data_IF_146680578352
#
_entry.id   IF_146680578352
#
_cell.length_a   1.000
_cell.length_b   1.000
_cell.length_c   1.000
_cell.angle_alpha   90.00
_cell.angle_beta   90.00
_cell.angle_gamma   90.00
#
_symmetry.space_group_name_H-M   'P 1'
#
loop_
_entity.id
_entity.type
_entity.pdbx_description
1 polymer ?
#
# COMPACT_ATOMS: atom_id res chain seq x y z
N UNK A 1 -11.07 -3.48 3.82
CA UNK A 1 -10.14 -3.20 4.40
C UNK A 1 -8.85 -3.35 3.43
N UNK A 2 -8.41 -4.25 2.70
CA UNK A 2 -7.41 -4.24 2.27
C UNK A 2 -7.29 -3.02 0.75
N UNK A 3 -8.51 -3.26 0.05
CA UNK A 3 -8.36 -2.21 -1.07
C UNK A 3 -8.53 -0.60 -0.46
N UNK A 4 -8.78 -0.39 0.69
CA UNK A 4 -9.40 0.89 1.28
C UNK A 4 -7.40 1.60 1.43
N UNK A 5 -7.21 0.36 2.67
CA UNK A 5 -5.75 0.74 3.03
C UNK A 5 -4.36 1.02 1.82
N UNK A 6 -4.58 0.21 0.47
CA UNK A 6 -3.67 0.58 -0.64
C UNK A 6 -4.05 1.53 -1.13
N UNK A 7 -5.21 1.64 -1.54
CA UNK A 7 -5.75 3.12 -2.12
C UNK A 7 -5.23 4.36 -1.17
N UNK A 8 -5.91 4.17 0.08
CA UNK A 8 -5.28 5.15 1.06
C UNK A 8 -3.38 5.16 0.71
N UNK A 9 -3.01 4.74 1.20
CA UNK A 9 -1.47 4.54 1.46
C UNK A 9 -1.02 5.42 -0.04
N UNK A 10 -1.58 4.81 -1.07
CA UNK A 10 -1.08 5.63 -2.46
C UNK A 10 -1.51 6.91 -2.24
N UNK A 11 -2.82 7.35 -1.85
CA UNK A 11 -3.33 8.86 -2.09
C UNK A 11 -2.72 9.14 -1.24
N UNK A 12 -2.35 9.18 -0.06
CA UNK A 12 -1.24 9.60 0.79
C UNK A 12 -0.14 9.59 -0.07
N UNK A 13 0.36 9.12 -0.60
CA UNK A 13 2.32 9.30 -1.48
C UNK A 13 1.76 10.53 -2.37
N UNK A 14 0.83 10.73 -2.94
CA UNK A 14 0.42 11.22 -3.94
C UNK A 14 -0.04 12.74 -3.57
N UNK A 15 -0.64 12.69 -2.42
CA UNK A 15 -0.84 13.84 -1.59
C UNK A 15 0.18 14.63 -1.19
N UNK A 16 1.20 13.75 -0.63
CA UNK A 16 2.17 14.24 -0.17
C UNK A 16 3.01 15.04 -1.03
N UNK A 17 3.39 14.41 -2.11
CA UNK A 17 4.00 14.48 -3.38
C UNK A 17 3.79 15.75 -4.08
N UNK A 18 2.90 16.04 -3.57
CA UNK A 18 1.51 17.09 -4.61
C UNK A 18 1.85 18.15 -3.32
N UNK A 19 2.01 18.05 -2.47
CA UNK A 19 2.39 19.20 -1.14
C UNK A 19 4.44 19.56 -1.05
N UNK A 20 4.65 18.49 -1.29
CA UNK A 20 6.45 18.83 -1.49
C UNK A 20 6.72 19.37 -3.01
N UNK A 21 6.08 19.25 -3.80
CA UNK A 21 6.38 19.74 -5.47
C UNK A 21 5.81 21.19 -5.58
N UNK A 22 4.54 21.67 -4.94
CA UNK A 22 3.16 22.51 -4.91
C UNK A 22 4.32 24.04 -4.10
N UNK A 23 5.66 24.13 -4.76
CA UNK A 23 6.18 25.10 -4.48
C UNK A 23 6.00 26.52 -5.07
N UNK A 24 4.41 26.83 -5.86
CA UNK A 24 4.05 27.74 -6.73
C UNK A 24 2.81 28.12 -6.36
N UNK A 25 1.77 28.91 -7.37
CA UNK A 25 0.42 29.02 -6.83
C UNK A 25 -0.68 27.90 -6.70
N UNK A 26 -1.78 27.92 -5.43
CA UNK A 26 -2.16 26.83 -5.59
C UNK A 26 -2.97 26.14 -6.86
N UNK A 27 -3.50 27.25 -7.61
CA UNK A 27 -4.21 26.86 -8.85
C UNK A 27 -3.32 26.28 -9.64
N UNK A 28 -2.74 26.50 -10.34
CA UNK A 28 -1.69 25.67 -10.89
C UNK A 28 -1.07 24.79 -10.66
N UNK A 29 -0.91 24.42 -9.43
CA UNK A 29 -0.47 23.39 -9.04
C UNK A 29 -1.86 22.00 -8.57
N UNK A 30 -3.11 22.61 -8.54
CA UNK A 30 -4.12 21.91 -8.43
C UNK A 30 -4.21 21.01 -9.71
N UNK A 31 -3.97 22.27 -11.11
CA UNK A 31 -4.58 21.78 -12.42
C UNK A 31 -3.23 20.76 -13.18
N UNK A 32 -2.12 21.54 -12.74
CA UNK A 32 -1.03 20.24 -12.95
C UNK A 32 -1.04 18.90 -12.08
N UNK A 33 -1.51 18.30 -11.00
CA UNK A 33 -1.29 17.12 -10.37
C UNK A 33 -2.64 16.47 -11.21
N UNK A 34 -4.15 17.02 -11.54
CA UNK A 34 -4.61 16.34 -12.34
C UNK A 34 -4.55 16.08 -13.33
N UNK A 35 -3.74 17.09 -14.14
CA UNK A 35 -3.04 16.81 -16.12
C UNK A 35 -2.17 15.30 -15.43
N UNK A 36 -1.25 15.41 -14.22
CA UNK A 36 -0.21 13.88 -14.05
C UNK A 36 -1.44 13.20 -13.85
N UNK A 37 -2.59 13.06 -12.92
CA UNK A 37 -2.98 11.73 -12.78
C UNK A 37 -3.91 11.46 -14.05
N UNK A 38 -4.11 12.08 -15.05
CA UNK A 38 -4.98 11.87 -16.34
C UNK A 38 -3.73 11.14 -17.06
N UNK A 39 -2.46 11.35 -17.41
CA UNK A 39 -1.48 10.73 -18.20
C UNK A 39 -1.12 9.67 -17.95
N UNK A 40 -0.81 9.64 -16.33
CA UNK A 40 -0.44 8.46 -15.25
C UNK A 40 -2.04 7.12 -15.69
N UNK A 41 -2.83 7.53 -15.54
CA UNK A 41 -3.99 6.87 -15.91
C UNK A 41 -3.60 6.24 -17.61
N UNK A 42 -3.29 7.03 -18.33
CA UNK A 42 -3.48 6.76 -20.29
C UNK A 42 -2.54 5.58 -20.16
N UNK A 43 -0.64 6.25 -19.75
CA UNK A 43 0.53 5.65 -19.14
C UNK A 43 0.23 4.29 -19.04
N UNK A 44 -0.76 3.99 -17.85
CA UNK A 44 -1.17 2.57 -17.06
C UNK A 44 -1.41 1.95 -18.03
N UNK A 45 -2.56 2.14 -18.59
CA UNK A 45 -3.10 1.43 -19.53
C UNK A 45 -2.34 1.03 -21.12
N UNK A 46 -1.59 1.99 -21.62
CA UNK A 46 -0.60 1.57 -22.52
C UNK A 46 0.43 0.90 -22.10
N UNK A 47 1.29 1.03 -21.00
CA UNK A 47 2.12 -0.28 -20.42
C UNK A 47 1.40 -1.55 -20.37
N UNK A 48 -0.04 -1.73 -20.07
CA UNK A 48 -0.63 -2.73 -20.11
C UNK A 48 -1.06 -3.47 -20.85
N UNK A 49 -1.40 -2.22 -21.68
CA UNK A 49 -1.46 -3.00 -23.25
C UNK A 49 0.40 -3.50 -24.22
N UNK A 50 1.14 -3.18 -23.53
CA UNK A 50 2.75 -3.02 -24.00
C UNK A 50 3.02 -4.32 -23.53
N UNK A 51 3.17 -4.77 -22.55
CA UNK A 51 3.24 -6.10 -21.77
C UNK A 51 1.95 -7.33 -22.54
N UNK A 52 0.65 -6.87 -22.54
CA UNK A 52 0.25 -7.78 -23.16
C UNK A 52 0.53 -8.43 -24.23
N UNK A 53 1.43 -7.43 -25.25
CA UNK A 53 1.48 -7.83 -26.56
C UNK A 53 3.31 -8.25 -26.59
N UNK A 54 3.53 -8.22 -25.21
CA UNK A 54 5.23 -8.59 -25.17
C UNK A 54 5.13 -10.12 -24.54
N UNK A 55 4.19 -10.48 -23.80
CA UNK A 55 3.86 -11.82 -23.55
C UNK A 55 2.98 -12.93 -24.49
N UNK A 56 2.33 -11.90 -25.73
CA UNK A 56 1.84 -13.02 -26.93
C UNK A 56 3.29 -13.31 -27.36
N UNK A 57 4.28 -12.82 -27.87
CA UNK A 57 5.23 -12.96 -28.64
C UNK A 57 6.28 -14.00 -27.89
N UNK A 58 6.56 -14.20 -26.68
CA UNK A 58 7.70 -15.31 -26.07
C UNK A 58 6.94 -16.42 -25.54
N UNK A 59 7.02 -17.39 -25.87
CA UNK A 59 7.36 -18.80 -25.92
C UNK A 59 7.82 -19.73 -25.22
N UNK A 60 8.64 -19.11 -23.71
CA UNK A 60 9.02 -19.27 -23.00
C UNK A 60 8.09 -19.97 -21.66
N UNK A 61 8.75 -20.89 -20.82
CA UNK A 61 8.38 -21.81 -19.85
C UNK A 61 8.60 -20.95 -18.16
N UNK A 62 9.05 -19.90 -18.59
CA UNK A 62 9.27 -18.90 -17.09
C UNK A 62 8.50 -17.50 -17.73
N UNK A 63 7.55 -17.36 -17.67
CA UNK A 63 6.58 -16.17 -17.92
C UNK A 63 6.37 -15.10 -16.78
N UNK A 64 6.70 -15.50 -15.52
CA UNK A 64 6.53 -14.53 -14.23
C UNK A 64 7.50 -14.09 -13.98
N UNK A 65 8.94 -14.11 -14.46
CA UNK A 65 9.87 -12.96 -14.77
C UNK A 65 10.29 -12.05 -15.55
N UNK A 66 9.43 -12.48 -16.60
CA UNK A 66 9.07 -11.63 -17.59
C UNK A 66 8.13 -10.10 -16.91
N UNK A 67 6.70 -10.81 -16.73
CA UNK A 67 6.10 -9.86 -15.95
C UNK A 67 6.59 -9.32 -14.40
N UNK A 68 7.77 -9.78 -13.88
CA UNK A 68 8.14 -8.83 -12.97
C UNK A 68 8.94 -7.70 -13.42
N UNK A 69 9.90 -8.10 -14.58
CA UNK A 69 10.89 -7.40 -15.12
C UNK A 69 10.26 -6.35 -15.69
N UNK A 70 9.07 -6.36 -16.49
CA UNK A 70 8.03 -5.46 -16.87
C UNK A 70 7.42 -4.40 -16.20
N UNK A 71 7.26 -5.06 -14.90
CA UNK A 71 6.43 -3.89 -13.65
C UNK A 71 7.58 -3.39 -13.16
N UNK A 72 8.97 -3.77 -13.18
CA UNK A 72 10.42 -3.34 -12.86
C UNK A 72 10.36 -2.05 -13.73
N UNK A 73 11.09 -2.63 -15.22
CA UNK A 73 10.60 -1.14 -16.24
C UNK A 73 9.41 0.16 -16.24
N UNK A 74 8.44 -0.45 -16.39
CA UNK A 74 7.05 0.00 -16.07
C UNK A 74 7.62 1.29 -15.06
N UNK A 75 8.13 0.62 -13.47
CA UNK A 75 8.14 1.63 -12.32
C UNK A 75 9.27 2.99 -12.94
N UNK A 76 10.53 2.37 -13.56
CA UNK A 76 11.69 2.95 -13.88
C UNK A 76 11.26 4.08 -14.77
N UNK A 77 10.40 3.98 -16.23
CA UNK A 77 10.07 4.37 -16.76
C UNK A 77 8.45 5.70 -16.18
N UNK A 78 7.83 5.44 -15.69
CA UNK A 78 7.28 6.12 -14.97
C UNK A 78 8.14 7.40 -13.74
N UNK A 79 8.98 6.58 -13.12
CA UNK A 79 9.58 7.49 -12.36
C UNK A 79 10.48 8.58 -13.15
N UNK A 80 11.14 7.88 -14.52
CA UNK A 80 11.59 8.94 -15.50
C UNK A 80 11.34 10.41 -15.95
N UNK A 81 10.00 9.94 -16.45
CA UNK A 81 8.50 10.89 -16.78
C UNK A 81 8.15 11.87 -15.19
N UNK A 82 8.50 11.59 -14.49
CA UNK A 82 7.92 12.72 -13.07
C UNK A 82 6.69 12.01 -13.21
N UNK A 83 6.34 11.18 -13.23
CA UNK A 83 4.92 10.39 -13.17
C UNK A 83 4.70 9.60 -11.69
N UNK A 84 3.66 9.31 -10.71
CA UNK A 84 3.50 8.45 -9.95
C UNK A 84 3.57 7.49 -9.90
N UNK A 85 4.81 6.93 -10.38
CA UNK A 85 5.06 5.52 -10.58
C UNK A 85 4.19 4.60 -9.41
N UNK A 86 4.36 4.65 -8.33
CA UNK A 86 3.70 3.48 -7.58
C UNK A 86 2.09 3.65 -8.19
N UNK A 87 1.57 4.77 -8.90
CA UNK A 87 0.13 4.53 -9.24
C UNK A 87 -0.15 3.60 -10.50
N UNK A 88 1.01 4.30 -11.12
CA UNK A 88 1.20 3.12 -12.78
C UNK A 88 0.84 1.42 -12.52
N UNK A 89 1.84 1.61 -11.45
CA UNK A 89 2.45 -0.36 -11.13
C UNK A 89 0.81 -0.61 -10.72
N UNK A 90 -0.15 0.40 -9.53
CA UNK A 90 -1.08 -0.08 -9.36
C UNK A 90 -1.78 -0.59 -10.36
N UNK A 91 -2.16 0.53 -11.28
CA UNK A 91 -3.38 0.07 -11.96
C UNK A 91 -2.95 -0.88 -12.90
N UNK A 92 -1.77 -0.82 -13.27
CA UNK A 92 -0.99 -2.13 -14.21
C UNK A 92 -1.36 -3.28 -13.55
N UNK A 93 -1.48 -3.47 -12.39
CA UNK A 93 -1.36 -4.94 -11.44
C UNK A 93 -2.99 -4.81 -11.31
N UNK A 94 -4.02 -3.83 -11.17
CA UNK A 94 -5.21 -4.07 -11.19
C UNK A 94 -5.69 -4.71 -12.78
N UNK A 95 -5.31 -4.18 -13.87
CA UNK A 95 -5.80 -4.82 -14.81
C UNK A 95 -5.49 -5.77 -15.39
N UNK A 96 -3.91 -6.11 -14.86
CA UNK A 96 -3.33 -7.53 -15.07
C UNK A 96 -4.27 -8.73 -14.07
N UNK A 97 -4.81 -8.47 -12.86
CA UNK A 97 -5.49 -8.96 -12.22
C UNK A 97 -7.04 -9.50 -12.45
N UNK A 98 -7.36 -8.34 -13.38
CA UNK A 98 -8.65 -8.37 -14.09
C UNK A 98 -8.29 -9.02 -15.80
N UNK A 99 -7.80 -9.35 -16.03
CA UNK A 99 -7.40 -9.75 -17.22
C UNK A 99 -8.74 -10.66 -17.79
N UNK A 100 -9.87 -11.50 -17.42
CA UNK A 100 -10.98 -11.73 -17.55
C UNK A 100 -11.82 -10.48 -18.50
N UNK A 101 -11.75 -9.54 -17.52
CA UNK A 101 -12.38 -8.49 -18.55
C UNK A 101 -11.82 -8.38 -20.29
N UNK A 102 -10.63 -8.88 -20.46
CA UNK A 102 -10.15 -8.53 -21.47
C UNK A 102 -10.31 -9.47 -22.37
N UNK A 103 -10.82 -11.05 -21.78
CA UNK A 103 -10.77 -12.08 -22.45
C UNK A 103 -12.13 -11.94 -24.16
N UNK A 104 -11.56 -11.20 -25.20
CA UNK A 104 -12.45 -11.39 -26.07
C UNK A 104 -12.12 -12.59 -27.09
N UNK A 105 -12.83 -12.49 -28.08
CA UNK A 105 -12.54 -13.64 -29.47
C UNK A 105 -11.14 -13.10 -29.94
N UNK A 106 -10.76 -12.34 -29.79
CA UNK A 106 -9.21 -11.95 -30.91
C UNK A 106 -8.41 -12.28 -29.67
N UNK A 107 -8.59 -11.75 -28.01
CA UNK A 107 -7.37 -12.03 -27.19
C UNK A 107 -7.48 -13.56 -26.95
N UNK A 108 -8.51 -14.63 -27.17
CA UNK A 108 -8.30 -15.70 -27.24
C UNK A 108 -7.51 -16.79 -27.83
N UNK A 109 -7.56 -15.63 -29.23
CA UNK A 109 -6.79 -16.31 -30.54
C UNK A 109 -5.42 -16.06 -30.22
N UNK A 110 -5.12 -14.90 -29.37
CA UNK A 110 -3.30 -14.63 -28.69
C UNK A 110 -2.89 -14.87 -27.70
N UNK A 111 -3.84 -15.36 -26.65
CA UNK A 111 -3.71 -15.74 -25.20
C UNK A 111 -4.20 -16.74 -24.57
N UNK A 112 -3.32 -17.87 -24.31
CA UNK A 112 -3.64 -18.59 -23.82
C UNK A 112 -3.95 -18.37 -22.10
N UNK A 113 -5.03 -17.51 -21.89
CA UNK A 113 -5.56 -17.18 -20.72
C UNK A 113 -5.64 -18.67 -19.29
N UNK A 114 -5.61 -19.55 -19.71
CA UNK A 114 -5.00 -20.51 -18.80
C UNK A 114 -3.59 -20.71 -18.25
N UNK A 115 -2.47 -20.79 -19.26
CA UNK A 115 -1.20 -20.65 -18.37
C UNK A 115 -1.14 -19.53 -18.02
N UNK A 116 -1.58 -18.36 -19.16
CA UNK A 116 -1.29 -16.69 -17.74
C UNK A 116 -1.55 -16.68 -16.67
N UNK A 117 -2.59 -17.08 -16.05
CA UNK A 117 -3.40 -17.00 -14.79
C UNK A 117 -2.50 -17.70 -13.75
N UNK A 118 -1.92 -18.95 -14.46
CA UNK A 118 -0.57 -19.89 -13.89
C UNK A 118 0.35 -19.09 -13.93
N UNK A 119 0.98 -18.79 -14.35
CA UNK A 119 2.16 -17.72 -14.32
C UNK A 119 1.72 -16.42 -13.55
N UNK A 120 0.76 -15.84 -13.59
CA UNK A 120 0.39 -14.79 -12.46
C UNK A 120 -0.21 -15.15 -11.42
N UNK A 121 -0.60 -16.56 -11.36
CA UNK A 121 -0.38 -16.78 -9.97
C UNK A 121 1.01 -16.84 -9.04
N UNK A 122 1.63 -17.52 -9.92
CA UNK A 122 3.01 -17.93 -9.73
C UNK A 122 4.12 -16.65 -9.05
N UNK A 123 3.81 -15.62 -10.13
CA UNK A 123 4.30 -14.13 -9.63
C UNK A 123 3.95 -13.53 -8.72
N UNK A 124 2.69 -13.80 -8.01
CA UNK A 124 1.57 -13.16 -7.00
C UNK A 124 2.01 -14.13 -5.67
N UNK A 125 2.91 -15.04 -6.13
CA UNK A 125 3.56 -15.78 -4.73
C UNK A 125 5.02 -15.52 -4.33
N UNK A 126 5.73 -14.86 -5.79
CA UNK A 126 7.21 -14.72 -5.18
C UNK A 126 6.80 -13.31 -4.66
N UNK A 127 5.82 -12.37 -4.89
CA UNK A 127 6.11 -10.97 -4.85
C UNK A 127 5.84 -10.76 -3.30
N UNK A 128 4.57 -11.67 -2.81
CA UNK A 128 3.91 -12.20 -1.27
C UNK A 128 5.49 -12.31 -0.36
N UNK A 129 6.38 -13.63 -1.09
CA UNK A 129 6.79 -13.49 -0.12
C UNK A 129 8.37 -12.46 -0.09
N UNK A 130 8.90 -11.85 -1.63
CA UNK A 130 9.61 -10.82 -1.72
C UNK A 130 9.09 -9.81 -0.87
N UNK A 131 7.66 -9.16 -0.57
CA UNK A 131 7.67 -8.23 -0.04
C UNK A 131 7.54 -8.33 1.44
N UNK A 132 7.22 -9.70 2.22
CA UNK A 132 7.59 -10.25 3.51
C UNK A 132 8.70 -10.19 4.20
N UNK A 133 9.88 -10.37 3.13
CA UNK A 133 11.45 -10.41 3.03
C UNK A 133 11.50 -8.73 3.15
N UNK A 134 11.18 -8.01 2.21
CA UNK A 134 11.61 -6.40 2.39
C UNK A 134 10.78 -5.78 3.66
N UNK A 135 9.75 -6.29 4.49
CA UNK A 135 8.97 -6.13 5.44
C UNK A 135 10.32 -6.43 6.17
N UNK A 136 10.86 -7.28 6.53
CA UNK A 136 11.78 -7.60 7.72
C UNK A 136 12.37 -6.69 7.73
N UNK A 137 13.36 -6.81 6.79
CA UNK A 137 14.62 -6.12 6.34
C UNK A 137 14.08 -5.00 7.04
N UNK A 138 13.58 -3.88 6.25
CA UNK A 138 13.06 -2.92 6.94
C UNK A 138 12.81 -2.64 8.06
N UNK A 139 12.41 -3.09 8.95
CA UNK A 139 12.11 -3.03 10.65
C UNK A 139 12.97 -3.58 11.05
N UNK A 140 13.96 -4.38 10.63
CA UNK A 140 15.81 -4.23 10.98
C UNK A 140 16.31 -3.38 11.10
N UNK A 141 16.54 -2.48 9.91
CA UNK A 141 16.95 -1.54 9.53
C UNK A 141 16.61 -0.27 10.09
N UNK A 142 15.29 0.06 10.37
CA UNK A 142 14.37 1.41 10.61
C UNK A 142 14.98 0.93 12.22
N UNK A 143 15.20 -0.26 12.81
CA UNK A 143 14.99 -0.50 14.84
C UNK A 143 17.26 -0.27 14.68
N UNK A 144 17.60 -0.75 13.73
CA UNK A 144 19.27 -0.17 14.10
C UNK A 144 19.42 1.65 13.47
N UNK A 145 18.67 2.20 12.64
CA UNK A 145 18.42 3.82 12.72
C UNK A 145 18.09 4.42 13.96
N UNK A 146 17.40 3.94 15.07
CA UNK A 146 16.73 4.92 15.96
C UNK A 146 17.79 4.36 17.15
N UNK A 147 17.87 5.48 17.52
CA UNK A 147 18.61 5.51 18.92
C UNK A 147 17.80 5.55 20.26
N UNK A 148 18.01 4.52 21.17
CA UNK A 148 17.41 4.05 22.38
C UNK A 148 17.18 5.50 22.79
N UNK A 149 18.27 6.20 23.52
CA UNK A 149 18.13 7.48 24.49
C UNK A 149 16.80 8.14 23.48
N UNK A 150 16.47 8.33 22.81
CA UNK A 150 15.71 9.30 21.72
C UNK A 150 13.83 8.27 22.10
N UNK A 151 13.99 7.11 22.49
CA UNK A 151 12.89 6.39 22.27
C UNK A 151 12.55 6.47 23.92
N UNK A 152 13.13 6.35 24.59
CA UNK A 152 13.03 6.65 26.48
C UNK A 152 12.77 8.02 26.56
N UNK A 153 12.99 8.84 25.73
CA UNK A 153 12.61 10.35 26.38
C UNK A 153 11.25 10.57 26.40
N UNK A 154 10.68 10.95 28.01
CA UNK A 154 9.50 10.94 28.31
C UNK A 154 9.18 12.79 27.36
N UNK A 155 9.56 13.22 26.57
CA UNK A 155 9.07 14.49 26.09
C UNK A 155 8.55 13.92 24.97
N UNK A 156 9.11 13.08 24.41
CA UNK A 156 9.20 12.70 23.18
C UNK A 156 7.88 11.64 23.00
N UNK A 157 7.83 10.96 24.31
CA UNK A 157 6.95 9.85 24.27
C UNK A 157 5.52 11.01 24.54
N UNK A 158 5.42 11.63 25.06
CA UNK A 158 4.00 12.92 25.21
C UNK A 158 3.44 13.26 23.82
N UNK A 159 4.29 13.48 22.81
CA UNK A 159 4.50 14.40 21.71
C UNK A 159 3.39 12.89 20.82
N UNK A 160 4.78 12.11 20.95
CA UNK A 160 4.30 10.58 20.06
C UNK A 160 2.10 9.95 20.99
N UNK A 161 2.50 10.47 21.92
CA UNK A 161 1.20 9.97 22.40
C UNK A 161 -0.13 10.60 21.94
N UNK A 162 0.17 12.22 21.77
CA UNK A 162 -0.59 13.03 22.05
C UNK A 162 -0.79 12.64 20.08
N UNK A 163 0.12 12.54 19.28
CA UNK A 163 0.28 12.38 18.28
C UNK A 163 -0.81 11.28 17.54
N UNK A 164 -0.64 9.90 18.03
CA UNK A 164 -1.04 8.43 18.20
C UNK A 164 -2.69 8.98 18.39
N UNK A 165 -2.96 9.75 19.52
CA UNK A 165 -4.36 9.60 20.19
C UNK A 165 -4.84 10.85 19.07
N UNK A 166 -4.39 11.52 18.31
CA UNK A 166 -5.15 12.33 17.77
C UNK A 166 -5.37 11.73 16.09
N UNK A 167 -4.64 10.96 15.79
CA UNK A 167 -4.75 9.86 14.64
C UNK A 167 -5.52 9.09 14.81
N UNK A 168 -5.90 8.33 16.07
CA UNK A 168 -7.28 7.35 16.59
C UNK A 168 -8.27 8.59 16.44
N UNK A 169 -8.39 9.43 17.09
CA UNK A 169 -9.65 10.38 17.19
C UNK A 169 -10.54 10.90 15.87
N UNK A 170 -9.31 11.29 14.93
CA UNK A 170 -9.35 11.76 13.54
C UNK A 170 -9.99 10.57 12.94
N UNK A 171 -9.44 9.57 12.75
CA UNK A 171 -10.02 8.17 11.84
C UNK A 171 -11.26 7.53 12.93
N UNK A 172 -11.67 7.88 14.14
CA UNK A 172 -12.79 7.57 14.55
C UNK A 172 -14.35 8.59 13.88
N UNK A 173 -13.81 9.57 14.30
CA UNK A 173 -14.53 10.36 13.70
C UNK A 173 -15.08 10.32 11.81
N UNK A 174 -14.05 10.41 11.26
CA UNK A 174 -14.16 9.66 10.00
C UNK A 174 -15.06 8.54 9.68
N UNK A 175 -14.84 7.85 10.33
CA UNK A 175 -15.59 6.29 10.94
C UNK A 175 -16.88 6.64 11.08
N UNK A 176 -17.02 7.46 11.86
CA UNK A 176 -18.16 7.97 12.43
C UNK A 176 -19.27 8.77 11.62
N UNK A 177 -18.79 9.93 10.80
CA UNK A 177 -19.34 10.74 9.97
C UNK A 177 -19.59 10.19 8.73
N UNK A 178 -18.53 10.10 8.51
CA UNK A 178 -18.75 9.64 6.39
C UNK A 178 -19.35 8.13 6.44
N UNK A 179 -18.41 7.08 6.93
CA UNK A 179 -18.84 5.89 6.81
C UNK A 179 -20.13 5.24 7.14
N UNK A 180 -20.46 5.79 8.45
CA UNK A 180 -21.69 5.25 9.25
C UNK A 180 -21.84 3.61 9.52
N UNK A 181 -20.18 3.07 9.94
CA UNK A 181 -19.96 1.52 9.83
C UNK A 181 -19.82 1.40 11.16
N UNK A 182 -20.52 0.17 11.76
CA UNK A 182 -19.93 -0.28 13.22
C UNK A 182 -18.14 -0.09 13.26
N UNK A 183 -18.25 0.77 14.48
CA UNK A 183 -16.65 1.11 14.45
C UNK A 183 -15.36 -0.15 15.68
N UNK A 184 -16.17 -1.17 15.68
CA UNK A 184 -15.50 -2.38 16.07
C UNK A 184 -15.75 -3.42 15.09
N UNK A 185 -14.65 -4.56 14.76
CA UNK A 185 -13.14 -4.15 14.51
C UNK A 185 -12.33 -2.94 13.60
N UNK A 186 -13.07 -2.11 13.05
CA UNK A 186 -12.54 -1.60 11.82
C UNK A 186 -10.93 -0.74 12.26
N UNK A 187 -11.07 -0.10 13.30
CA UNK A 187 -10.71 1.36 14.27
C UNK A 187 -9.25 0.62 14.64
N UNK A 188 -9.26 -0.91 14.81
CA UNK A 188 -8.01 -1.12 15.32
C UNK A 188 -7.17 -1.95 14.40
N UNK A 189 -7.57 -2.32 13.04
CA UNK A 189 -7.18 -2.69 11.64
C UNK A 189 -6.37 -2.10 11.31
N UNK A 190 -5.66 -0.88 11.42
CA UNK A 190 -5.08 -0.47 10.31
C UNK A 190 -3.45 -0.44 11.13
N UNK A 191 -2.57 -1.30 10.38
CA UNK A 191 -1.23 -1.31 10.22
C UNK A 191 -0.60 0.26 9.77
N UNK A 192 -0.20 0.89 10.18
CA UNK A 192 0.54 2.51 9.90
C UNK A 192 1.77 2.19 10.82
N UNK A 193 2.71 1.68 9.32
CA UNK A 193 4.29 1.46 9.48
C UNK A 193 5.40 1.59 8.73
N UNK A 194 5.03 0.80 7.27
CA UNK A 194 5.97 0.94 6.33
C UNK A 194 5.93 2.18 5.80
N UNK A 195 4.61 2.45 5.19
CA UNK A 195 4.59 4.17 4.50
C UNK A 195 4.56 5.16 4.96
N UNK A 196 4.61 4.76 6.65
CA UNK A 196 3.88 5.78 7.26
C UNK A 196 5.76 6.51 7.44
N UNK A 197 6.70 5.59 7.80
CA UNK A 197 7.77 5.49 7.78
C UNK A 197 9.06 6.44 6.49
N UNK A 198 8.39 5.55 5.31
CA UNK A 198 8.82 5.55 3.99
C UNK A 198 9.37 7.34 4.39
N UNK A 199 7.58 7.98 3.48
CA UNK A 199 7.11 9.06 3.96
C UNK A 199 8.06 10.57 5.11
N UNK A 200 7.59 9.66 5.91
CA UNK A 200 8.59 10.33 6.93
C UNK A 200 10.42 10.92 6.63
N UNK A 201 10.56 9.84 5.83
CA UNK A 201 12.22 9.62 5.67
C UNK A 201 12.41 10.47 4.39
N UNK A 202 11.31 11.11 3.77
CA UNK A 202 11.19 11.42 2.34
C UNK A 202 11.06 12.96 2.56
N UNK A 203 11.00 13.26 3.92
CA UNK A 203 10.52 14.66 4.29
C UNK A 203 12.11 15.21 4.16
N UNK A 204 12.32 16.52 3.35
CA UNK A 204 13.47 17.32 3.89
C UNK A 204 14.05 17.91 4.91
N UNK A 205 15.24 17.63 5.50
CA UNK A 205 15.44 18.04 6.78
C UNK A 205 15.13 19.57 6.91
N UNK A 206 15.38 20.07 5.65
CA UNK A 206 14.78 21.91 6.41
C UNK A 206 13.33 22.43 6.51
N UNK A 207 12.49 21.21 6.40
CA UNK A 207 11.25 20.96 6.41
C UNK A 207 10.85 20.27 8.22
N UNK A 208 11.51 19.62 8.51
CA UNK A 208 11.25 18.78 9.89
C UNK A 208 11.57 19.87 11.22
N UNK A 209 10.11 19.88 11.81
CA UNK A 209 10.06 20.90 12.75
C UNK A 209 10.73 20.37 13.54
N UNK A 210 11.49 21.44 14.37
CA UNK A 210 12.43 20.86 15.96
C UNK A 210 11.90 19.85 16.61
N UNK A 211 10.49 19.91 17.05
CA UNK A 211 9.59 19.02 18.13
C UNK A 211 9.68 17.41 17.72
N UNK A 212 9.63 16.98 15.97
CA UNK A 212 9.50 16.04 15.50
C UNK A 212 10.69 16.09 14.87
N UNK A 213 11.38 14.77 15.88
CA UNK A 213 12.88 13.90 15.34
C UNK A 213 11.95 12.60 14.87
N UNK A 214 13.05 11.82 14.98
CA UNK A 214 13.33 10.37 14.73
C UNK A 214 12.89 9.28 15.64
N UNK A 215 13.15 10.06 17.25
CA UNK A 215 11.87 8.92 18.39
C UNK A 215 10.89 9.26 18.37
N UNK A 216 10.16 10.28 18.24
CA UNK A 216 8.85 10.57 18.48
C UNK A 216 8.03 9.68 17.17
N UNK A 217 8.91 10.20 15.87
CA UNK A 217 8.15 9.03 14.89
C UNK A 217 8.31 7.35 15.30
N UNK A 218 9.27 6.71 15.54
CA UNK A 218 9.97 5.41 16.15
C UNK A 218 8.81 5.07 17.55
N UNK A 219 8.53 6.07 18.41
CA UNK A 219 7.56 5.72 19.31
C UNK A 219 5.82 5.45 18.92
N UNK A 220 5.80 6.82 18.06
CA UNK A 220 4.26 6.68 17.36
C UNK A 220 3.58 4.81 16.73
N UNK A 221 5.05 4.84 15.99
CA UNK A 221 5.11 3.66 15.08
C UNK A 221 4.41 2.66 16.33
N UNK A 222 5.37 2.25 16.98
CA UNK A 222 5.82 1.31 18.18
C UNK A 222 4.83 1.27 19.10
N UNK A 223 3.58 2.39 19.19
CA UNK A 223 2.38 2.48 19.79
C UNK A 223 1.32 1.91 18.98
N UNK A 224 1.48 2.13 17.53
CA UNK A 224 0.76 1.92 16.98
C UNK A 224 0.31 -0.02 15.92
N UNK A 225 1.50 -0.09 16.22
CA UNK A 225 1.57 -1.41 16.23
C UNK A 225 1.69 -2.44 17.27
N UNK A 226 1.84 -1.74 18.50
CA UNK A 226 1.35 -2.43 19.91
C UNK A 226 -0.15 -2.28 19.54
N UNK A 227 -0.94 -1.51 19.50
CA UNK A 227 -2.00 -1.10 19.40
C UNK A 227 -2.82 -2.04 18.48
N UNK A 228 -2.35 -2.02 17.26
CA UNK A 228 -2.58 -3.44 16.60
C UNK A 228 -2.81 -4.90 16.90
N UNK A 229 -1.64 -5.01 17.87
CA UNK A 229 -1.49 -6.92 18.01
C UNK A 229 -2.33 -6.55 19.44
N UNK A 230 -2.63 -5.66 20.05
CA UNK A 230 -3.57 -6.04 21.40
C UNK A 230 -5.18 -5.75 20.35
N UNK A 231 -5.60 -4.99 19.40
CA UNK A 231 -6.81 -5.22 18.59
C UNK A 231 -6.64 -6.66 18.23
N UNK A 232 -6.10 -7.37 17.51
CA UNK A 232 -5.67 -8.30 16.92
C UNK A 232 -6.26 -9.93 18.12
N UNK A 233 -5.14 -9.81 19.12
CA UNK A 233 -5.82 -10.52 19.96
C UNK A 233 -7.10 -10.46 21.09
N UNK A 234 -7.42 -9.60 20.88
CA UNK A 234 -8.59 -9.36 21.50
C UNK A 234 -10.07 -9.36 20.37
N UNK A 235 -10.20 -9.18 19.34
CA UNK A 235 -10.99 -9.43 18.27
C UNK A 235 -10.94 -10.49 17.57
N UNK A 236 -9.44 -11.41 17.56
CA UNK A 236 -9.37 -12.85 17.16
C UNK A 236 -10.26 -13.82 17.76
N UNK A 237 -10.60 -14.04 19.31
CA UNK A 237 -10.92 -14.43 20.18
C UNK A 237 -12.63 -14.09 19.52
N UNK A 238 -12.93 -12.98 18.96
CA UNK A 238 -14.42 -12.89 18.68
C UNK A 238 -14.98 -13.44 17.42
N UNK A 239 -13.99 -13.98 16.59
CA UNK A 239 -14.02 -14.55 15.37
C UNK A 239 -14.51 -16.70 15.87
N UNK A 240 -13.73 -16.68 16.66
CA UNK A 240 -13.72 -18.44 17.02
C UNK A 240 -14.83 -18.64 17.99
N UNK A 241 -15.42 -17.53 18.47
CA UNK A 241 -16.50 -17.82 19.20
C UNK A 241 -18.23 -17.44 18.21
N UNK A 242 -18.26 -17.43 16.76
CA UNK A 242 -19.10 -17.39 16.18
C UNK A 242 -18.97 -18.38 14.84
N UNK A 243 -18.23 -19.54 14.99
CA UNK A 243 -18.23 -21.14 14.65
C UNK A 243 -19.77 -21.62 15.40
N UNK A 244 -20.64 -21.82 15.12
CA UNK A 244 -22.07 -22.51 15.52
C UNK A 244 -20.94 -23.87 14.76
N UNK A 245 -21.59 -24.95 15.50
CA UNK A 245 -20.82 -26.21 15.84
C UNK A 245 -21.43 -26.99 14.01
N UNK A 246 -20.64 -27.27 13.15
CA UNK A 246 -20.82 -27.80 11.96
C UNK A 246 -20.84 -29.18 12.21
N UNK A 247 -21.11 -29.78 13.31
CA UNK A 247 -21.11 -31.27 13.64
C UNK A 247 -22.37 -31.53 14.56
N UNK A 248 -23.17 -30.83 14.20
CA UNK A 248 -25.03 -31.18 14.63
C UNK A 248 -25.76 -31.60 13.68
N UNK A 249 -25.05 -32.32 12.80
CA UNK A 249 -26.48 -33.01 12.38
C UNK A 249 -26.87 -34.43 12.90
N UNK A 250 -28.20 -34.48 13.84
CA UNK A 250 -28.48 -35.41 14.21
C UNK A 250 -28.76 -36.79 13.08
N UNK A 251 -28.01 -37.87 13.91
CA UNK A 251 -28.11 -39.15 13.37
C UNK A 251 -29.40 -39.39 13.77
N UNK A 252 -30.08 -39.59 13.00
CA UNK A 252 -30.98 -40.69 12.74
C UNK A 252 -32.11 -40.23 11.45
#
# INVERSE_FOLDING_TARGET
VTYESSISDIVGILAFDFILLSSGSLGTGVLRFFAELIITLMASVLFSAGLALLLHKINHHVKYVIIMTSIILIYALAKLVYLPSLLVVLIFGLIMNNNALFKNRFSLKIINFDEFNADLSSFKNIVTELTFIIRCFFFILFGFYTRLSDLLNLNNLLISVTIALSIFILRALFFKMVLRAPLSPLLYFAPRGLITILLFFSIPSIMLLPFINVGVITQVIFISILMMTFGNVIFKKAGEAIAPDANALPRT
#
